data_IF_481105030650
#
_entry.id   IF_481105030650
#
_cell.length_a   1.000
_cell.length_b   1.000
_cell.length_c   1.000
_cell.angle_alpha   90.00
_cell.angle_beta   90.00
_cell.angle_gamma   90.00
#
_symmetry.space_group_name_H-M   'P 1'
#
loop_
_entity.id
_entity.type
_entity.pdbx_description
1 polymer ?
#
# COMPACT_ATOMS: atom_id res chain seq x y z
N UNK A 1 6.95 35.53 -23.11
CA UNK A 1 6.80 36.97 -22.88
C UNK A 1 7.15 38.36 -23.57
N UNK A 2 8.46 37.94 -23.69
CA UNK A 2 9.50 39.20 -24.04
C UNK A 2 9.19 39.45 -25.70
N UNK A 3 9.05 38.63 -26.45
CA UNK A 3 8.53 38.33 -27.84
C UNK A 3 7.49 39.12 -28.24
N UNK A 4 6.37 38.62 -27.65
CA UNK A 4 4.96 39.45 -27.74
C UNK A 4 5.01 41.17 -26.71
N UNK A 5 5.61 41.29 -26.10
CA UNK A 5 5.96 42.49 -25.37
C UNK A 5 6.82 43.67 -26.46
N UNK A 6 8.04 42.66 -27.24
CA UNK A 6 8.48 43.08 -28.63
C UNK A 6 7.31 43.34 -29.66
N UNK A 7 6.12 42.86 -30.03
CA UNK A 7 5.46 42.88 -31.05
C UNK A 7 4.54 44.13 -30.20
N UNK A 8 3.72 44.23 -29.46
CA UNK A 8 2.97 45.41 -28.61
C UNK A 8 3.93 46.65 -28.83
N UNK A 9 5.50 46.62 -28.70
CA UNK A 9 6.20 47.95 -28.52
C UNK A 9 6.42 48.41 -30.09
N UNK A 10 6.83 46.94 -31.41
CA UNK A 10 6.40 47.59 -32.57
C UNK A 10 4.99 47.92 -33.48
N UNK A 11 4.22 47.86 -32.66
CA UNK A 11 2.72 47.80 -33.67
C UNK A 11 2.69 49.61 -32.51
N UNK A 12 2.84 49.59 -31.44
CA UNK A 12 2.64 50.96 -30.83
C UNK A 12 3.16 51.90 -31.36
N UNK A 13 4.71 51.73 -32.26
CA UNK A 13 5.35 52.57 -32.87
C UNK A 13 5.17 52.57 -33.85
N UNK A 14 4.79 51.97 -34.60
CA UNK A 14 3.98 51.70 -36.14
C UNK A 14 2.89 52.96 -36.41
N UNK A 15 1.66 52.66 -35.06
CA UNK A 15 0.54 53.85 -35.27
C UNK A 15 0.95 55.23 -35.17
N UNK A 16 2.37 55.57 -34.52
CA UNK A 16 2.94 56.92 -35.24
C UNK A 16 3.46 57.59 -35.66
N UNK A 17 2.91 57.11 -37.35
CA UNK A 17 3.46 57.60 -38.44
C UNK A 17 2.57 57.39 -39.57
N UNK A 18 1.75 58.13 -39.29
CA UNK A 18 0.70 58.90 -40.45
C UNK A 18 0.38 59.94 -40.95
N UNK A 19 1.33 60.24 -41.56
CA UNK A 19 1.26 61.91 -42.37
C UNK A 19 1.24 61.94 -43.82
N UNK A 20 -0.15 61.92 -44.58
CA UNK A 20 -0.30 62.00 -46.00
C UNK A 20 0.06 61.32 -47.14
N UNK A 21 -0.71 60.70 -48.14
CA UNK A 21 -1.50 61.29 -49.31
C UNK A 21 -2.03 60.69 -49.93
N UNK A 22 -3.53 61.33 -50.52
CA UNK A 22 -4.65 61.31 -51.22
C UNK A 22 -3.66 61.07 -53.00
N UNK A 23 -4.21 60.27 -53.32
CA UNK A 23 -4.07 60.54 -55.12
C UNK A 23 -4.77 58.89 -55.03
N UNK A 24 -5.45 58.45 -56.17
CA UNK A 24 -5.89 57.67 -56.73
C UNK A 24 -4.67 56.71 -57.91
N UNK A 25 -4.54 55.57 -57.37
CA UNK A 25 -3.50 54.40 -57.96
C UNK A 25 -3.78 52.99 -57.78
N UNK A 26 -3.38 52.14 -58.56
CA UNK A 26 -3.70 51.05 -58.92
C UNK A 26 -3.98 50.30 -56.98
N UNK A 27 -4.64 49.20 -57.08
CA UNK A 27 -4.71 48.57 -55.59
C UNK A 27 -3.83 47.96 -55.91
N UNK A 28 -2.94 47.84 -54.63
CA UNK A 28 -1.76 46.65 -54.20
C UNK A 28 -1.97 45.49 -54.03
N UNK A 29 -2.31 44.29 -54.63
CA UNK A 29 -2.50 43.51 -54.07
C UNK A 29 -1.47 42.57 -52.91
N UNK A 30 -1.47 42.16 -52.06
CA UNK A 30 -0.99 41.76 -50.82
C UNK A 30 -1.25 40.11 -50.44
N UNK A 31 -1.21 39.50 -51.46
CA UNK A 31 -0.80 38.12 -51.11
C UNK A 31 -0.65 37.19 -50.19
N UNK A 32 0.83 37.99 -49.83
CA UNK A 32 1.92 37.62 -48.28
C UNK A 32 1.38 37.52 -47.26
N UNK A 33 0.84 39.05 -47.58
CA UNK A 33 -0.06 39.14 -45.83
C UNK A 33 -1.27 38.31 -45.46
N UNK A 34 -2.11 38.45 -46.86
CA UNK A 34 -3.59 37.51 -46.66
C UNK A 34 -3.08 35.94 -46.42
N UNK A 35 -2.11 35.49 -46.90
CA UNK A 35 -1.88 34.02 -46.61
C UNK A 35 -1.29 34.05 -44.77
N UNK A 36 -0.84 34.66 -44.51
CA UNK A 36 0.01 34.87 -43.51
C UNK A 36 -1.01 35.29 -42.00
N UNK A 37 -1.80 36.18 -42.57
CA UNK A 37 -3.19 36.67 -41.97
C UNK A 37 -4.02 35.42 -41.96
N UNK A 38 -4.47 34.28 -42.93
CA UNK A 38 -4.97 33.09 -43.06
C UNK A 38 -4.42 32.52 -41.86
N UNK A 39 -3.13 32.08 -41.69
CA UNK A 39 -2.26 31.02 -41.27
C UNK A 39 -2.30 31.28 -39.44
N UNK A 40 -2.44 32.38 -39.38
CA UNK A 40 -2.68 33.25 -38.20
C UNK A 40 -3.67 32.97 -37.37
N UNK A 41 -5.14 33.46 -38.39
CA UNK A 41 -6.28 33.23 -37.98
C UNK A 41 -6.71 31.62 -37.97
N UNK A 42 -6.37 30.46 -38.46
CA UNK A 42 -6.09 29.17 -38.33
C UNK A 42 -5.55 28.72 -37.04
N UNK A 43 -4.16 29.60 -36.44
CA UNK A 43 -3.99 28.72 -35.27
C UNK A 43 -4.58 29.59 -33.89
N UNK A 44 -5.17 30.91 -34.13
CA UNK A 44 -5.89 31.35 -32.89
C UNK A 44 -7.37 30.75 -32.67
N UNK A 45 -7.66 30.35 -33.99
CA UNK A 45 -9.26 29.37 -33.81
C UNK A 45 -9.11 28.14 -33.36
N UNK A 46 -7.44 26.80 -33.85
CA UNK A 46 -7.34 25.98 -33.04
C UNK A 46 -7.01 25.93 -31.65
N UNK A 47 -5.88 27.20 -31.56
CA UNK A 47 -5.52 27.81 -30.07
C UNK A 47 -6.58 27.68 -29.45
N UNK A 48 -7.35 28.57 -29.36
CA UNK A 48 -8.85 28.84 -28.46
C UNK A 48 -9.46 27.06 -28.22
N UNK A 49 -10.09 26.46 -29.99
CA UNK A 49 -10.71 25.19 -29.66
C UNK A 49 -9.49 24.26 -28.59
N UNK A 50 -8.67 24.10 -28.54
CA UNK A 50 -7.18 23.51 -27.80
C UNK A 50 -7.72 23.88 -26.23
N UNK A 51 -7.50 25.02 -25.90
CA UNK A 51 -7.68 25.40 -24.73
C UNK A 51 -8.90 25.35 -23.60
N UNK A 52 -10.00 25.43 -25.33
CA UNK A 52 -11.43 24.47 -24.10
C UNK A 52 -10.98 23.40 -24.10
N UNK A 53 -10.95 22.32 -24.91
CA UNK A 53 -11.18 20.82 -24.74
C UNK A 53 -9.80 20.51 -23.24
N UNK A 54 -8.73 21.23 -23.27
CA UNK A 54 -7.79 21.27 -21.84
C UNK A 54 -8.46 21.53 -20.95
N UNK A 55 -9.09 22.44 -21.10
CA UNK A 55 -10.56 22.63 -19.51
C UNK A 55 -11.52 21.35 -19.69
N UNK A 56 -12.03 20.96 -20.35
CA UNK A 56 -12.88 20.00 -20.23
C UNK A 56 -12.46 18.90 -19.87
N UNK A 57 -10.85 18.39 -20.35
CA UNK A 57 -10.29 17.53 -19.83
C UNK A 57 -9.83 17.09 -18.46
N UNK A 58 -9.67 18.73 -17.71
CA UNK A 58 -9.53 18.49 -16.47
C UNK A 58 -10.46 18.76 -15.59
N UNK A 59 -11.59 19.29 -16.39
CA UNK A 59 -12.97 19.32 -15.18
C UNK A 59 -13.52 17.50 -15.68
N UNK A 60 -13.21 16.58 -16.55
CA UNK A 60 -13.64 15.11 -16.43
C UNK A 60 -13.19 14.32 -15.73
N UNK A 61 -11.59 14.79 -15.63
CA UNK A 61 -10.44 13.84 -14.49
C UNK A 61 -10.58 14.38 -13.18
N UNK A 62 -11.47 15.71 -12.70
CA UNK A 62 -12.08 15.84 -11.69
C UNK A 62 -13.62 15.12 -11.07
N UNK A 63 -14.22 15.05 -12.10
CA UNK A 63 -15.25 14.21 -12.07
C UNK A 63 -14.65 12.66 -11.24
N UNK A 64 -13.97 12.30 -12.23
CA UNK A 64 -13.10 10.42 -12.51
C UNK A 64 -12.71 10.73 -10.73
N UNK A 65 -11.73 11.73 -10.36
CA UNK A 65 -11.04 11.73 -8.79
C UNK A 65 -12.29 11.22 -7.68
N UNK A 66 -13.02 12.18 -8.29
CA UNK A 66 -14.18 12.66 -7.30
C UNK A 66 -15.06 11.04 -6.91
N UNK A 67 -14.80 10.59 -7.76
CA UNK A 67 -15.56 9.08 -8.00
C UNK A 67 -14.98 7.87 -7.33
N UNK A 68 -13.71 8.15 -7.68
CA UNK A 68 -12.29 7.05 -7.02
C UNK A 68 -12.15 7.20 -5.37
N UNK A 69 -12.67 8.14 -5.02
CA UNK A 69 -12.43 8.66 -3.83
C UNK A 69 -13.73 8.44 -3.38
N UNK A 70 -15.21 7.94 -3.44
CA UNK A 70 -16.15 7.65 -3.26
C UNK A 70 -16.06 5.79 -3.14
N UNK A 71 -15.04 5.50 -4.29
CA UNK A 71 -14.92 3.98 -4.29
C UNK A 71 -14.03 3.57 -2.91
N UNK A 72 -13.25 4.50 -2.51
CA UNK A 72 -11.76 4.71 -1.25
C UNK A 72 -12.78 4.66 -0.51
N UNK A 73 -13.76 5.81 -0.34
CA UNK A 73 -14.53 5.85 1.00
C UNK A 73 -15.37 4.43 1.31
N UNK A 74 -15.63 4.19 0.31
CA UNK A 74 -16.69 2.43 0.68
C UNK A 74 -16.14 1.30 0.69
N UNK A 75 -14.47 0.86 0.04
CA UNK A 75 -13.67 0.49 0.42
C UNK A 75 -13.20 0.66 2.10
N UNK A 76 -13.07 1.75 2.55
CA UNK A 76 -12.35 2.31 3.73
C UNK A 76 -13.71 2.29 4.53
N UNK A 77 -15.08 1.88 4.19
CA UNK A 77 -15.79 1.23 5.64
C UNK A 77 -16.34 0.16 5.28
N UNK A 78 -16.08 0.12 4.26
CA UNK A 78 -15.71 -1.91 4.20
C UNK A 78 -14.81 -2.59 4.69
N UNK A 79 -13.57 -2.00 5.01
CA UNK A 79 -12.40 -2.18 5.78
C UNK A 79 -12.50 -1.61 7.21
N UNK A 80 -12.77 -0.53 7.49
CA UNK A 80 -12.84 0.16 8.78
C UNK A 80 -13.94 -0.33 9.64
N UNK A 81 -15.09 -1.02 9.31
CA UNK A 81 -16.11 -1.83 9.87
C UNK A 81 -15.32 -3.02 10.32
N UNK A 82 -14.23 -3.04 10.01
CA UNK A 82 -13.03 -4.57 10.87
C UNK A 82 -13.05 -4.31 12.18
N UNK A 83 -13.49 -3.44 12.90
CA UNK A 83 -13.84 -3.58 14.38
C UNK A 83 -15.46 -3.81 14.24
N UNK A 84 -15.60 -5.47 13.71
CA UNK A 84 -16.74 -6.71 13.41
C UNK A 84 -16.43 -7.00 14.98
N UNK A 85 -17.17 -6.32 16.28
CA UNK A 85 -17.26 -7.09 16.92
C UNK A 85 -17.27 -8.86 17.07
N UNK A 86 -17.38 -9.10 16.24
CA UNK A 86 -17.78 -10.45 16.26
C UNK A 86 -16.63 -11.17 15.78
N UNK A 87 -15.70 -10.67 14.57
CA UNK A 87 -14.37 -11.17 14.43
C UNK A 87 -13.68 -10.78 15.49
N UNK A 88 -13.63 -9.41 16.17
CA UNK A 88 -12.74 -9.51 17.33
C UNK A 88 -12.77 -10.00 18.20
N UNK A 89 -14.04 -10.79 18.51
CA UNK A 89 -13.91 -11.66 19.84
C UNK A 89 -14.29 -13.09 19.32
N UNK A 90 -14.45 -13.12 18.35
CA UNK A 90 -14.64 -14.86 17.47
C UNK A 90 -12.97 -15.06 17.30
N UNK A 91 -11.90 -13.85 17.02
CA UNK A 91 -11.07 -14.62 15.85
C UNK A 91 -9.56 -13.87 16.54
N UNK A 92 -9.89 -12.32 17.12
CA UNK A 92 -8.70 -11.53 17.66
C UNK A 92 -8.62 -11.99 18.64
N UNK A 93 -9.44 -11.94 19.83
CA UNK A 93 -9.36 -12.41 21.49
C UNK A 93 -8.56 -13.66 21.67
N UNK A 94 -9.30 -14.74 20.81
CA UNK A 94 -8.77 -16.01 21.06
C UNK A 94 -7.65 -16.38 20.92
N UNK A 95 -6.57 -15.93 19.95
CA UNK A 95 -5.42 -15.88 19.29
C UNK A 95 -4.62 -15.06 20.16
N UNK A 96 -4.83 -13.93 20.70
CA UNK A 96 -4.32 -13.22 21.37
C UNK A 96 -4.02 -13.44 22.70
N UNK A 97 -4.95 -14.18 23.67
CA UNK A 97 -5.04 -14.90 24.59
C UNK A 97 -4.36 -16.42 24.71
N UNK A 98 -3.99 -17.57 23.30
CA UNK A 98 -3.12 -18.41 23.37
C UNK A 98 -1.82 -17.72 23.20
N UNK A 99 -1.92 -16.80 22.22
CA UNK A 99 -0.50 -16.27 22.43
C UNK A 99 0.05 -15.75 23.69
N UNK A 100 -0.82 -15.33 24.40
CA UNK A 100 -0.11 -14.84 25.69
C UNK A 100 0.19 -15.65 26.63
N UNK A 101 0.20 -17.25 26.72
CA UNK A 101 0.81 -18.46 27.13
C UNK A 101 2.26 -18.07 27.13
N UNK A 102 2.64 -17.98 25.75
CA UNK A 102 4.26 -18.28 25.38
C UNK A 102 5.23 -17.38 25.65
N UNK A 103 5.42 -16.61 26.07
CA UNK A 103 6.27 -15.42 27.10
C UNK A 103 7.20 -16.25 28.19
N UNK A 104 6.00 -16.48 29.04
CA UNK A 104 6.13 -17.00 30.22
C UNK A 104 6.92 -18.62 30.02
N UNK A 105 6.04 -19.35 29.02
CA UNK A 105 6.63 -20.75 28.92
C UNK A 105 8.24 -20.84 28.34
N UNK A 106 8.79 -19.56 27.48
CA UNK A 106 9.55 -19.35 26.49
C UNK A 106 10.82 -19.16 27.73
N UNK A 107 10.36 -18.66 29.02
CA UNK A 107 11.11 -17.85 30.32
C UNK A 107 11.69 -19.41 30.90
N UNK A 108 10.62 -20.47 30.94
CA UNK A 108 10.63 -21.56 31.70
C UNK A 108 11.50 -22.56 31.11
N UNK A 109 11.40 -22.51 29.41
CA UNK A 109 12.48 -23.28 28.89
C UNK A 109 13.86 -22.87 29.03
N UNK A 110 14.04 -21.55 29.34
CA UNK A 110 15.31 -20.95 29.29
C UNK A 110 15.67 -21.38 30.50
N UNK A 111 15.16 -20.95 31.72
CA UNK A 111 15.41 -21.14 33.39
C UNK A 111 16.13 -22.78 33.17
N UNK A 112 14.82 -24.01 32.22
CA UNK A 112 15.64 -25.32 32.64
C UNK A 112 16.84 -25.42 31.64
N UNK A 113 17.01 -25.05 30.72
CA UNK A 113 17.95 -25.05 29.83
C UNK A 113 19.65 -24.22 30.29
N UNK A 114 19.03 -23.37 30.76
CA UNK A 114 20.49 -22.62 32.36
C UNK A 114 20.44 -23.74 33.21
N UNK A 115 19.70 -24.64 33.56
CA UNK A 115 19.81 -25.18 34.74
C UNK A 115 20.89 -26.53 34.18
N UNK A 116 20.33 -26.98 32.92
CA UNK A 116 21.09 -28.26 32.83
C UNK A 116 22.26 -27.82 32.34
N UNK A 117 22.50 -26.76 32.26
CA UNK A 117 23.99 -25.82 32.12
C UNK A 117 25.14 -26.05 32.92
N UNK A 118 24.07 -25.67 34.50
CA UNK A 118 24.92 -25.67 35.62
C UNK A 118 25.15 -27.62 36.11
N UNK A 119 24.05 -27.96 36.25
CA UNK A 119 24.13 -29.48 35.92
C UNK A 119 25.19 -30.30 35.62
N UNK A 120 25.35 -29.75 34.30
CA UNK A 120 26.10 -30.95 33.14
C UNK A 120 27.89 -30.22 34.03
N UNK A 121 28.12 -29.09 34.39
CA UNK A 121 29.27 -28.64 34.29
C UNK A 121 29.48 -29.10 36.05
N UNK A 122 28.53 -28.98 37.17
CA UNK A 122 29.04 -29.75 38.17
C UNK A 122 28.89 -31.33 37.98
N UNK A 123 28.62 -31.68 36.36
CA UNK A 123 28.93 -33.57 36.83
C UNK A 123 30.27 -33.77 36.07
N UNK A 124 30.43 -32.37 35.29
CA UNK A 124 32.38 -32.60 34.80
C UNK A 124 32.98 -32.39 35.68
N UNK A 125 32.73 -31.85 36.31
CA UNK A 125 33.82 -31.43 37.67
C UNK A 125 33.75 -32.61 38.61
N UNK A 126 32.60 -33.50 38.71
CA UNK A 126 32.82 -35.14 40.11
C UNK A 126 33.65 -35.64 39.07
N UNK A 127 33.26 -35.80 37.45
CA UNK A 127 34.15 -37.41 37.01
C UNK A 127 35.54 -36.54 36.76
N UNK A 128 35.93 -35.60 36.53
CA UNK A 128 37.43 -35.29 36.67
C UNK A 128 37.93 -35.15 38.21
N UNK A 129 37.09 -35.12 39.31
CA UNK A 129 37.44 -35.41 40.60
C UNK A 129 38.07 -37.09 40.90
N UNK A 130 37.11 -38.06 40.35
CA UNK A 130 37.20 -39.21 39.84
C UNK A 130 38.02 -39.99 39.15
N UNK A 131 38.32 -39.08 37.95
CA UNK A 131 39.46 -39.35 37.13
C UNK A 131 41.21 -39.23 37.59
N UNK A 132 40.89 -38.41 38.12
CA UNK A 132 41.87 -37.97 38.93
C UNK A 132 41.64 -37.44 41.04
N UNK A 133 42.07 -37.97 41.77
CA UNK A 133 41.78 -37.37 42.54
C UNK A 133 42.47 -36.63 43.23
N UNK A 134 41.71 -35.90 44.50
CA UNK A 134 42.06 -34.62 44.97
C UNK A 134 42.90 -35.72 46.52
N UNK A 135 44.11 -34.47 46.73
CA UNK A 135 44.82 -35.10 48.33
C UNK A 135 43.86 -34.93 49.26
N UNK A 136 42.97 -34.19 49.06
CA UNK A 136 42.15 -33.65 50.40
C UNK A 136 40.88 -34.32 49.96
N UNK A 137 40.58 -35.12 50.78
CA UNK A 137 39.44 -36.15 50.89
C UNK A 137 37.96 -35.67 50.96
N UNK A 138 37.61 -34.27 51.27
CA UNK A 138 36.99 -33.55 51.42
C UNK A 138 36.10 -33.08 50.19
N UNK A 139 36.94 -33.02 49.06
CA UNK A 139 36.81 -32.31 47.84
C UNK A 139 35.56 -33.27 47.26
N UNK A 140 35.92 -34.32 46.87
CA UNK A 140 35.02 -35.22 45.99
C UNK A 140 33.25 -35.23 46.82
N UNK A 141 33.58 -35.16 48.13
CA UNK A 141 32.43 -35.25 49.00
C UNK A 141 31.03 -34.44 48.42
N UNK A 142 31.79 -33.22 48.69
CA UNK A 142 31.79 -31.46 48.32
C UNK A 142 30.90 -31.26 46.98
N UNK A 143 32.00 -31.90 45.73
CA UNK A 143 31.41 -31.52 44.58
C UNK A 143 30.31 -32.61 44.07
N UNK A 144 30.01 -33.66 44.91
CA UNK A 144 28.94 -34.47 44.66
C UNK A 144 28.00 -33.62 45.31
N UNK A 145 27.77 -33.40 46.57
CA UNK A 145 26.45 -32.63 47.01
C UNK A 145 26.34 -31.20 45.99
N UNK A 146 27.05 -30.75 45.30
CA UNK A 146 26.68 -29.33 44.44
C UNK A 146 26.33 -30.01 43.47
N UNK A 147 26.94 -31.03 42.84
CA UNK A 147 25.94 -31.77 41.67
C UNK A 147 24.56 -32.14 41.62
N UNK A 148 24.13 -32.71 43.22
CA UNK A 148 23.08 -33.31 43.55
C UNK A 148 22.10 -32.35 43.58
N UNK A 149 22.35 -30.93 44.11
CA UNK A 149 21.39 -29.83 44.30
C UNK A 149 21.48 -29.22 43.00
N UNK A 150 22.31 -29.67 42.22
CA UNK A 150 21.87 -28.56 40.87
C UNK A 150 20.73 -30.05 39.44
N UNK A 151 21.51 -31.08 39.84
CA UNK A 151 20.72 -31.84 38.95
C UNK A 151 18.99 -31.84 39.79
N UNK A 152 18.87 -31.94 41.00
CA UNK A 152 17.42 -31.70 41.85
C UNK A 152 16.59 -30.37 40.86
N UNK A 153 17.40 -29.24 40.86
CA UNK A 153 16.97 -28.02 40.36
C UNK A 153 16.59 -28.01 38.75
N UNK A 154 17.76 -28.95 38.13
CA UNK A 154 17.16 -29.38 36.80
C UNK A 154 16.10 -30.25 36.29
N UNK A 155 16.08 -31.42 37.31
CA UNK A 155 15.13 -32.61 37.31
C UNK A 155 13.83 -32.27 37.85
N UNK A 156 13.75 -31.05 38.38
CA UNK A 156 12.23 -30.12 38.72
C UNK A 156 11.69 -29.35 37.95
N UNK A 157 12.31 -28.72 36.91
CA UNK A 157 11.73 -27.63 35.99
C UNK A 157 11.45 -28.84 34.27
N UNK A 158 13.20 -29.42 34.18
CA UNK A 158 12.58 -30.73 33.41
C UNK A 158 11.23 -31.52 33.50
N UNK A 159 11.20 -32.07 34.40
CA UNK A 159 9.74 -32.81 34.84
C UNK A 159 8.41 -31.89 34.81
N UNK A 160 8.07 -30.73 35.20
CA UNK A 160 7.42 -29.84 35.07
C UNK A 160 6.73 -29.60 33.47
N UNK A 161 8.22 -29.02 32.41
CA UNK A 161 7.83 -28.98 31.01
C UNK A 161 7.83 -30.14 30.68
N UNK A 162 8.33 -31.27 30.86
CA UNK A 162 7.79 -32.72 29.62
C UNK A 162 6.78 -32.96 30.12
N UNK A 163 5.79 -32.62 31.33
CA UNK A 163 4.34 -32.57 31.31
C UNK A 163 3.55 -32.26 31.09
N UNK A 164 3.94 -30.35 30.78
CA UNK A 164 3.17 -29.76 31.00
C UNK A 164 3.01 -28.73 29.14
N UNK A 165 4.50 -29.21 28.20
CA UNK A 165 4.36 -28.33 26.85
C UNK A 165 3.19 -29.51 26.44
N UNK A 166 3.21 -30.67 26.21
CA UNK A 166 2.35 -31.48 25.65
C UNK A 166 0.42 -31.46 25.44
N UNK A 167 0.25 -30.32 26.81
CA UNK A 167 -0.74 -29.87 26.86
C UNK A 167 -1.04 -28.29 26.45
N UNK A 168 0.08 -27.47 26.54
CA UNK A 168 0.04 -26.21 25.85
C UNK A 168 -0.07 -26.75 24.29
N UNK A 169 0.36 -27.82 23.68
CA UNK A 169 0.55 -28.05 22.12
C UNK A 169 -0.94 -28.32 22.15
N UNK A 170 -1.51 -29.65 23.14
CA UNK A 170 -3.31 -29.56 22.46
C UNK A 170 -4.08 -28.27 22.63
N UNK A 171 -3.84 -27.31 23.82
CA UNK A 171 -4.55 -26.57 23.48
C UNK A 171 -4.77 -25.53 22.31
N UNK A 172 -4.04 -25.95 21.34
CA UNK A 172 -4.01 -25.77 20.14
C UNK A 172 -5.39 -25.95 19.47
N UNK A 173 -5.85 -27.05 19.52
CA UNK A 173 -7.36 -27.55 19.04
C UNK A 173 -8.35 -26.52 19.19
N UNK A 174 -8.73 -26.43 20.76
CA UNK A 174 -10.04 -26.06 21.33
C UNK A 174 -9.78 -24.24 20.64
N UNK A 175 -8.51 -24.37 20.50
CA UNK A 175 -8.22 -22.15 20.50
C UNK A 175 -8.16 -22.55 19.01
N UNK A 176 -7.76 -23.08 18.32
CA UNK A 176 -7.26 -22.45 16.63
C UNK A 176 -8.64 -22.70 15.74
N UNK A 177 -9.42 -24.70 16.11
CA UNK A 177 -10.63 -24.69 15.52
C UNK A 177 -11.80 -23.83 15.18
N UNK A 178 -12.30 -22.98 16.67
CA UNK A 178 -13.06 -22.03 16.43
C UNK A 178 -12.61 -20.79 16.03
N UNK A 179 -11.52 -20.71 15.97
CA UNK A 179 -10.61 -19.18 15.41
C UNK A 179 -10.65 -19.67 13.50
N UNK A 180 -10.46 -20.83 12.78
CA UNK A 180 -10.84 -20.90 11.96
C UNK A 180 -11.79 -21.10 10.85
N UNK A 181 -12.82 -21.63 12.26
CA UNK A 181 -14.47 -21.65 11.44
C UNK A 181 -14.85 -20.34 12.09
N UNK A 182 -14.75 -19.55 12.48
CA UNK A 182 -15.01 -18.12 13.10
C UNK A 182 -14.39 -17.26 11.45
N UNK A 183 -13.09 -17.22 11.34
CA UNK A 183 -12.45 -16.49 10.32
C UNK A 183 -12.85 -16.89 8.96
N UNK A 184 -13.14 -18.25 8.17
CA UNK A 184 -14.25 -18.74 7.20
C UNK A 184 -15.48 -18.08 7.29
N UNK A 185 -15.94 -18.36 8.12
CA UNK A 185 -17.35 -17.88 8.06
C UNK A 185 -17.51 -16.32 7.87
N UNK A 186 -16.27 -14.98 8.52
CA UNK A 186 -16.71 -13.96 8.09
C UNK A 186 -15.94 -13.66 7.06
N UNK A 187 -14.98 -14.46 6.12
CA UNK A 187 -14.94 -14.18 4.52
C UNK A 187 -15.96 -14.40 4.21
N UNK A 188 -16.66 -15.50 4.38
CA UNK A 188 -17.65 -15.65 3.74
C UNK A 188 -19.17 -14.73 3.35
N UNK A 189 -19.09 -14.00 4.93
CA UNK A 189 -20.16 -13.14 5.35
C UNK A 189 -19.64 -11.65 4.47
N UNK A 190 -18.50 -11.45 4.36
CA UNK A 190 -17.93 -10.18 3.55
C UNK A 190 -18.37 -10.89 2.01
N UNK A 191 -17.58 -11.75 1.75
CA UNK A 191 -17.70 -12.45 -0.23
C UNK A 191 -19.10 -12.29 -0.23
N UNK A 192 -20.24 -12.53 0.43
CA UNK A 192 -21.00 -12.47 -0.17
C UNK A 192 -22.25 -11.22 0.06
N UNK A 193 -21.69 -10.63 0.73
CA UNK A 193 -22.23 -8.82 1.10
C UNK A 193 -21.34 -7.77 -0.07
N UNK A 194 -20.42 -8.56 0.20
CA UNK A 194 -19.64 -7.44 -0.89
C UNK A 194 -20.05 -7.88 -2.59
N UNK A 195 -20.76 -9.10 -2.96
CA UNK A 195 -21.02 -9.45 -4.58
C UNK A 195 -22.77 -8.74 -4.01
N UNK A 196 -23.44 -8.70 -3.12
CA UNK A 196 -25.19 -7.76 -3.21
C UNK A 196 -24.58 -6.72 -3.26
N UNK A 197 -23.64 -6.03 -2.74
CA UNK A 197 -23.81 -4.96 -3.05
C UNK A 197 -22.84 -4.19 -4.15
N UNK A 198 -22.11 -4.92 -5.24
CA UNK A 198 -21.79 -4.79 -6.47
C UNK A 198 -23.06 -5.47 -7.62
N UNK A 199 -23.63 -6.06 -7.16
CA UNK A 199 -24.64 -6.35 -8.09
C UNK A 199 -25.98 -5.56 -8.09
N UNK A 200 -26.28 -4.88 -6.89
CA UNK A 200 -26.77 -3.99 -6.80
C UNK A 200 -26.44 -2.49 -7.57
N UNK A 201 -25.27 -2.37 -7.38
CA UNK A 201 -24.47 -1.50 -8.44
C UNK A 201 -24.84 -1.24 -9.74
N UNK A 202 -24.86 -2.96 -10.75
CA UNK A 202 -24.46 -3.24 -11.98
C UNK A 202 -25.49 -2.01 -12.49
N UNK A 203 -27.23 -1.40 -12.07
CA UNK A 203 -28.01 -0.73 -12.47
C UNK A 203 -27.83 0.37 -13.24
N UNK A 204 -26.54 0.84 -12.29
CA UNK A 204 -26.43 2.12 -12.33
C UNK A 204 -25.03 2.37 -13.53
N UNK A 205 -24.01 1.01 -13.92
CA UNK A 205 -23.43 1.47 -14.75
C UNK A 205 -23.87 1.28 -15.94
N UNK A 206 -23.48 2.55 -16.62
CA UNK A 206 -24.27 2.39 -17.83
C UNK A 206 -23.76 1.34 -18.65
N UNK A 207 -24.42 0.42 -19.95
CA UNK A 207 -24.13 -0.42 -20.68
C UNK A 207 -23.30 0.48 -21.25
N UNK A 208 -22.08 -0.56 -21.90
CA UNK A 208 -20.99 -0.08 -23.09
C UNK A 208 -21.43 0.41 -24.36
N UNK A 209 -22.35 1.45 -24.14
CA UNK A 209 -22.71 1.81 -25.60
C UNK A 209 -21.58 2.87 -26.18
N UNK A 210 -20.75 2.62 -26.63
CA UNK A 210 -19.68 2.85 -26.98
C UNK A 210 -19.26 4.43 -26.91
N UNK A 211 -18.78 4.34 -25.85
CA UNK A 211 -17.77 5.85 -25.73
C UNK A 211 -16.30 5.74 -26.01
N UNK A 212 -15.39 4.65 -26.16
CA UNK A 212 -14.62 4.73 -27.09
C UNK A 212 -14.03 5.03 -28.40
N UNK A 213 -14.51 5.05 -29.07
CA UNK A 213 -15.18 6.32 -30.34
C UNK A 213 -15.30 7.50 -29.93
N UNK A 214 -15.22 8.44 -29.02
CA UNK A 214 -15.14 9.76 -28.83
C UNK A 214 -14.06 10.06 -28.37
N UNK A 215 -12.93 8.87 -27.42
CA UNK A 215 -11.73 9.06 -27.38
C UNK A 215 -11.03 9.21 -29.10
N UNK A 216 -11.42 8.08 -29.33
CA UNK A 216 -10.61 8.08 -30.40
C UNK A 216 -10.89 9.25 -31.78
N UNK A 217 -12.37 9.70 -31.77
CA UNK A 217 -12.14 10.99 -32.94
C UNK A 217 -11.40 12.16 -32.05
N UNK A 218 -11.25 12.03 -30.71
CA UNK A 218 -10.79 13.44 -30.24
C UNK A 218 -9.21 13.05 -30.37
N UNK A 219 -8.48 12.01 -30.19
CA UNK A 219 -7.04 11.73 -30.62
C UNK A 219 -7.09 11.97 -32.33
N UNK A 220 -8.05 11.17 -33.07
CA UNK A 220 -7.91 12.07 -34.27
C UNK A 220 -7.87 13.42 -34.95
N UNK A 221 -8.62 14.10 -34.34
CA UNK A 221 -8.82 15.47 -34.11
C UNK A 221 -7.19 16.06 -33.82
N UNK A 222 -6.78 15.74 -32.72
CA UNK A 222 -5.42 16.10 -32.54
C UNK A 222 -4.12 15.86 -33.49
N UNK A 223 -4.14 14.14 -34.16
CA UNK A 223 -3.50 14.23 -35.20
C UNK A 223 -3.51 15.37 -36.06
N UNK A 224 -4.92 15.38 -36.94
CA UNK A 224 -5.35 16.45 -38.37
C UNK A 224 -4.72 18.04 -37.30
N UNK A 225 -4.40 18.28 -36.09
CA UNK A 225 -3.91 19.52 -36.14
C UNK A 225 -2.29 19.95 -36.30
N UNK A 226 -2.05 18.89 -37.37
CA UNK A 226 -0.43 19.44 -37.57
C UNK A 226 -0.97 20.01 -38.31
N UNK A 227 0.23 21.28 -37.94
CA UNK A 227 0.30 22.83 -38.38
C UNK A 227 1.57 22.93 -39.41
N UNK A 228 1.99 21.77 -40.05
CA UNK A 228 2.96 21.95 -40.84
C UNK A 228 2.67 20.74 -41.74
N UNK A 229 2.27 21.12 -42.90
CA UNK A 229 2.25 20.12 -43.84
C UNK A 229 3.24 19.05 -44.32
N UNK A 230 3.02 18.08 -44.41
CA UNK A 230 4.53 17.17 -45.16
C UNK A 230 5.15 17.82 -46.19
N UNK A 231 6.62 18.44 -45.71
CA UNK A 231 7.56 18.52 -47.34
C UNK A 231 7.93 17.30 -47.66
#
# INVERSE_FOLDING_TARGET
MAFLNGIKKNLNRAGTTIKQRTGGGDRTMDSEFEEELERFKSLEKKSNKLAKHAKEYIDSTRAIIASQMRLVQVMERLYGETKDPAYQKAVLEPLARFASYFPEINEAIKRRNKKLLDYDAQRSKVRKLIDKPSEDPQRLPRAEQEANLARELYENLNTILINDLPKVVDLRVPYLDPVFEALVKSQLVFSQTGYEKLEGMRNYVPPENGNDRRVDDVLQQMRELTICGNF
#
